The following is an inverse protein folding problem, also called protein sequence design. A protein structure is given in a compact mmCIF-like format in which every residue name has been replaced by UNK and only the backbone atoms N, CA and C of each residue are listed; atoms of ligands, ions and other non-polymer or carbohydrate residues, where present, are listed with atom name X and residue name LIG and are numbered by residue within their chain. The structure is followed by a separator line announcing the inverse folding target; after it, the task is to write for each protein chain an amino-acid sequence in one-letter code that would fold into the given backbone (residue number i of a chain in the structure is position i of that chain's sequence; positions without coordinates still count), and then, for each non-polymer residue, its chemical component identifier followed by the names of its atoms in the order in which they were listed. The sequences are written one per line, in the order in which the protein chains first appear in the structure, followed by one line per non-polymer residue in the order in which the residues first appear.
data_IF_997055561720
#
_entry.id   IF_997055561720
#
_cell.length_a   1.000
_cell.length_b   1.000
_cell.length_c   1.000
_cell.angle_alpha   90.00
_cell.angle_beta   90.00
_cell.angle_gamma   90.00
#
_symmetry.space_group_name_H-M   'P 1'
#
loop_
_entity.id
_entity.type
_entity.pdbx_description
1 polymer ?
#
# COMPACT_ATOMS: atom_id res chain seq x y z
N UNK A 1 -9.59 10.92 1.27
CA UNK A 1 -9.49 9.43 0.79
C UNK A 1 -9.40 8.25 1.31
N UNK A 2 -10.28 7.69 1.32
CA UNK A 2 -10.66 6.25 2.43
C UNK A 2 -9.29 5.15 1.55
N UNK A 3 -9.11 4.14 1.74
CA UNK A 3 -8.99 2.85 1.86
C UNK A 3 -10.35 1.70 2.55
N UNK A 4 -11.06 0.91 1.85
CA UNK A 4 -12.29 0.25 3.01
C UNK A 4 -12.00 -0.97 2.27
N UNK A 5 -12.49 -2.05 3.34
CA UNK A 5 -12.74 -3.15 2.60
C UNK A 5 -13.79 -3.66 3.87
N UNK A 6 -14.41 -3.68 3.24
CA UNK A 6 -16.06 -4.80 4.34
C UNK A 6 -16.25 -3.92 5.20
N UNK A 7 -16.57 -2.69 4.83
CA UNK A 7 -16.82 -1.37 6.16
C UNK A 7 -15.77 -1.12 6.84
N UNK A 8 -14.35 -1.70 6.35
CA UNK A 8 -13.45 -1.20 8.02
C UNK A 8 -12.47 -0.43 7.31
N UNK A 9 -12.40 1.03 7.61
CA UNK A 9 -11.18 1.78 7.43
C UNK A 9 -9.62 0.71 7.23
N UNK A 10 -9.32 0.65 6.14
CA UNK A 10 -7.95 0.36 6.51
C UNK A 10 -6.91 1.51 5.82
N UNK A 11 -6.74 2.42 5.81
CA UNK A 11 -5.93 4.14 5.27
C UNK A 11 -7.02 5.24 5.10
N UNK A 12 -6.40 6.18 5.46
CA UNK A 12 -7.53 7.50 5.38
C UNK A 12 -6.69 8.65 5.56
N UNK A 13 -6.71 9.17 4.27
CA UNK A 13 -5.45 10.75 4.40
C UNK A 13 -6.29 11.75 3.28
N UNK A 14 -5.61 13.05 3.41
CA UNK A 14 -6.02 14.15 2.04
C UNK A 14 -5.17 13.92 1.36
N UNK A 15 -3.32 13.43 1.99
CA UNK A 15 -1.93 13.44 2.29
C UNK A 15 -1.38 12.18 0.70
N UNK A 16 -2.47 12.64 -0.23
CA UNK A 16 -2.31 11.82 -1.44
C UNK A 16 -1.63 11.79 -2.49
N UNK A 17 -0.42 10.54 -2.84
CA UNK A 17 -0.02 10.97 -4.49
C UNK A 17 -0.47 9.87 -5.36
N UNK A 18 -0.30 10.29 -6.20
CA UNK A 18 -1.35 9.44 -7.40
C UNK A 18 -0.41 8.99 -8.53
N UNK A 19 0.02 7.78 -8.57
CA UNK A 19 1.23 7.16 -9.37
C UNK A 19 0.52 6.36 -10.31
N UNK A 20 0.34 6.42 -11.69
CA UNK A 20 0.02 4.81 -12.64
C UNK A 20 -1.69 4.80 -12.27
N UNK A 21 -2.46 5.99 -11.72
CA UNK A 21 -3.64 5.79 -11.88
C UNK A 21 -4.31 5.03 -10.23
N UNK A 22 -2.68 5.15 -9.08
CA UNK A 22 -3.25 4.38 -7.86
C UNK A 22 -2.94 5.31 -7.13
N UNK A 23 -3.88 6.00 -6.01
CA UNK A 23 -3.64 6.53 -4.73
C UNK A 23 -2.36 6.08 -4.19
N UNK A 24 -1.28 6.49 -3.37
CA UNK A 24 -0.20 6.10 -2.46
C UNK A 24 -0.89 7.07 -1.06
N UNK A 25 -1.12 6.47 -0.40
CA UNK A 25 -1.00 6.88 1.21
C UNK A 25 -0.40 6.78 1.94
N UNK A 26 0.51 7.98 2.79
CA UNK A 26 1.51 7.92 3.93
C UNK A 26 1.28 6.94 4.79
N UNK A 27 2.51 6.49 5.70
CA UNK A 27 2.25 5.54 6.40
C UNK A 27 1.66 5.78 7.38
N UNK A 28 1.64 7.32 8.11
CA UNK A 28 0.85 7.34 9.24
C UNK A 28 -0.80 7.36 9.13
N UNK A 29 -1.10 7.06 7.81
CA UNK A 29 -2.99 7.30 7.68
C UNK A 29 -2.68 5.34 7.87
N UNK A 30 -1.75 4.69 7.91
CA UNK A 30 -2.29 3.18 7.83
C UNK A 30 -2.74 2.51 9.03
N UNK A 31 -3.92 1.87 9.24
CA UNK A 31 -4.11 0.55 10.46
C UNK A 31 -3.52 0.19 10.85
N UNK A 32 -1.79 -0.14 10.89
CA UNK A 32 -0.99 -1.30 10.69
C UNK A 32 -1.51 -2.54 11.36
N UNK A 33 -2.25 -2.61 12.15
CA UNK A 33 -2.72 -4.12 13.04
C UNK A 33 -3.36 -4.43 12.10
N UNK A 34 -3.84 -4.32 10.90
CA UNK A 34 -5.23 -4.81 9.89
C UNK A 34 -4.31 -5.51 9.00
N UNK A 35 -2.24 -5.29 9.18
CA UNK A 35 -1.63 -5.59 7.71
C UNK A 35 -0.69 -6.80 8.27
N UNK A 36 -0.53 -7.70 7.28
CA UNK A 36 0.52 -8.42 8.11
C UNK A 36 1.54 -8.99 6.65
N UNK A 37 2.90 -9.16 6.59
CA UNK A 37 3.56 -8.80 5.61
C UNK A 37 3.89 -9.76 4.76
N UNK A 38 3.95 -9.65 3.84
CA UNK A 38 3.86 -11.12 3.35
C UNK A 38 5.19 -11.37 2.28
N UNK A 39 5.74 -12.23 1.78
CA UNK A 39 6.86 -12.76 1.38
C UNK A 39 7.09 -12.34 -0.09
N UNK A 40 5.51 -11.80 -0.80
CA UNK A 40 5.97 -11.73 -2.35
C UNK A 40 6.70 -10.26 -2.79
N UNK A 41 7.74 -10.27 -3.75
CA UNK A 41 8.04 -9.19 -3.98
C UNK A 41 7.57 -9.17 -5.47
N UNK A 42 7.84 -7.91 -6.23
CA UNK A 42 7.84 -7.52 -7.31
C UNK A 42 8.53 -6.27 -8.16
N UNK A 43 8.96 -6.42 -9.27
CA UNK A 43 10.22 -5.01 -9.58
C UNK A 43 8.86 -4.78 -10.73
N UNK A 44 9.04 -3.40 -10.60
CA UNK A 44 8.58 -3.07 -11.41
C UNK A 44 9.71 -1.48 -12.17
N UNK A 45 9.98 -1.97 -13.36
CA UNK A 45 11.26 -1.08 -14.13
C UNK A 45 11.74 0.43 -13.75
N UNK A 46 10.79 1.51 -13.56
CA UNK A 46 11.22 2.58 -13.17
C UNK A 46 10.51 2.89 -11.54
N UNK A 47 10.46 1.84 -11.24
CA UNK A 47 9.76 2.22 -9.81
C UNK A 47 10.77 1.82 -8.74
N UNK A 48 11.22 0.40 -9.06
CA UNK A 48 12.23 -0.50 -8.33
C UNK A 48 11.12 -1.82 -7.71
N UNK A 49 11.84 -2.16 -6.56
CA UNK A 49 11.09 -3.41 -5.65
C UNK A 49 9.90 -2.93 -4.76
N UNK A 50 8.72 -3.53 -5.16
CA UNK A 50 7.79 -3.66 -4.35
C UNK A 50 7.31 -5.00 -3.41
N UNK A 51 7.34 -4.50 -2.27
CA UNK A 51 7.16 -5.32 -0.76
C UNK A 51 5.40 -5.70 -0.47
N UNK A 52 4.64 -6.35 -0.33
CA UNK A 52 3.33 -6.95 -0.16
C UNK A 52 2.70 -7.04 1.14
N UNK A 53 1.84 -6.51 1.46
CA UNK A 53 1.06 -7.33 2.70
C UNK A 53 -0.37 -7.73 2.58
N UNK A 54 -0.31 -8.14 3.22
CA UNK A 54 -2.15 -9.50 3.41
C UNK A 54 -2.75 -7.81 4.35
N UNK A 55 -4.14 -8.26 3.98
CA UNK A 55 -5.11 -7.33 4.79
C UNK A 55 -5.73 -8.60 5.96
N UNK A 56 -5.77 -8.39 6.81
CA UNK A 56 -6.65 -9.20 7.63
C UNK A 56 -7.53 -8.54 8.78
N UNK A 57 -8.57 -8.95 8.50
CA UNK A 57 -10.00 -8.26 9.11
C UNK A 57 -10.97 -9.45 9.61
N UNK A 58 -11.20 -9.90 10.66
CA UNK A 58 -11.92 -10.66 11.47
C UNK A 58 -11.28 -11.97 11.15
N UNK A 59 -11.77 -12.75 10.38
CA UNK A 59 -11.55 -14.17 9.97
C UNK A 59 -11.50 -13.92 8.47
N UNK A 60 -11.30 -13.01 8.01
CA UNK A 60 -10.97 -12.88 6.38
C UNK A 60 -9.68 -12.51 6.54
N UNK A 61 -8.48 -13.12 5.69
CA UNK A 61 -7.37 -12.62 4.91
C UNK A 61 -7.53 -12.39 3.80
N UNK A 62 -6.92 -11.70 2.89
CA UNK A 62 -7.13 -10.68 1.64
C UNK A 62 -5.23 -11.17 1.10
N UNK A 63 -5.00 -12.12 0.26
CA UNK A 63 -2.83 -11.76 0.54
C UNK A 63 -3.26 -10.97 -0.72
N UNK A 64 -1.71 -10.01 -0.53
CA UNK A 64 -0.64 -9.39 -1.22
C UNK A 64 -2.12 -8.43 -2.01
N UNK A 65 -2.68 -7.68 -1.39
CA UNK A 65 -3.58 -6.38 -1.49
C UNK A 65 -2.64 -5.27 -1.48
N UNK A 66 -2.15 -5.02 -0.36
CA UNK A 66 -1.43 -3.73 -0.31
C UNK A 66 0.29 -3.91 -0.84
N UNK A 67 0.57 -2.92 -1.38
CA UNK A 67 2.11 -2.86 -1.92
C UNK A 67 3.10 -1.46 -1.72
N UNK A 68 3.94 -1.49 -0.98
CA UNK A 68 4.94 -0.33 -1.44
C UNK A 68 6.31 -0.32 -1.62
N UNK A 69 6.77 0.95 -1.81
CA UNK A 69 8.07 1.07 -2.81
C UNK A 69 9.06 1.76 -1.46
N UNK A 70 9.75 0.67 -0.65
CA UNK A 70 10.91 1.42 0.61
C UNK A 70 12.14 1.79 -0.19
N UNK A 71 12.48 2.03 -1.17
CA UNK A 71 13.66 2.18 -1.55
C UNK A 71 13.33 2.53 -3.27
N UNK A 72 12.36 3.34 -3.61
CA UNK A 72 12.21 3.66 -5.24
C UNK A 72 13.38 4.13 -5.69
N UNK A 73 12.94 3.78 -7.44
CA UNK A 73 14.12 4.62 -7.93
C UNK A 73 14.26 6.23 -7.67
N UNK A 74 14.59 7.19 -8.87
CA UNK A 74 14.65 8.59 -8.14
C UNK A 74 13.43 8.93 -9.03
N UNK A 75 12.82 8.35 -10.28
CA UNK A 75 11.77 8.99 -10.76
C UNK A 75 10.54 9.14 -9.65
N UNK A 76 10.57 7.63 -9.21
CA UNK A 76 9.33 7.69 -8.23
C UNK A 76 9.70 7.68 -6.67
N UNK A 77 10.50 8.93 -6.41
CA UNK A 77 10.99 9.05 -4.98
C UNK A 77 9.74 9.84 -4.49
N UNK A 78 8.66 10.49 -5.06
CA UNK A 78 7.19 10.83 -4.37
C UNK A 78 6.32 9.87 -3.81
N UNK A 79 6.61 8.46 -4.01
CA UNK A 79 6.22 7.19 -3.46
C UNK A 79 6.30 6.56 -2.08
N UNK A 80 7.61 6.75 -1.79
CA UNK A 80 8.74 6.51 -0.83
C UNK A 80 7.99 6.18 0.49
N UNK A 81 8.12 5.14 1.08
CA UNK A 81 7.10 4.06 2.29
C UNK A 81 5.71 4.49 2.04
N UNK A 82 5.64 5.00 1.14
CA UNK A 82 3.83 5.23 0.85
C UNK A 82 3.25 4.49 0.51
N UNK A 83 1.80 3.42 1.03
CA UNK A 83 1.34 2.14 0.43
C UNK A 83 -0.02 2.60 -0.47
N UNK A 84 0.17 1.36 -1.37
CA UNK A 84 -1.58 1.73 -2.28
C UNK A 84 -1.78 0.04 -2.49
N UNK A 85 -3.36 -0.03 -2.69
CA UNK A 85 -3.98 -0.55 -2.46
C UNK A 85 -4.55 -1.49 -3.69
N UNK A 86 -4.46 -2.72 -3.96
CA UNK A 86 -5.75 -3.20 -5.06
C UNK A 86 -7.40 -3.10 -5.05
N UNK A 87 -8.15 -2.46 -5.96
CA UNK A 87 -9.33 -2.39 -5.25
C UNK A 87 -10.37 -3.65 -6.33
#
# INVERSE_FOLDING_TARGET
MQAIFNGTVLAESDDIVMVDGNPYFPRASMETDLFRESDLTTVCGWKGTARYWDVVVGDQVISNVVWAYDTPKPDAESIRERFAFYR
#
